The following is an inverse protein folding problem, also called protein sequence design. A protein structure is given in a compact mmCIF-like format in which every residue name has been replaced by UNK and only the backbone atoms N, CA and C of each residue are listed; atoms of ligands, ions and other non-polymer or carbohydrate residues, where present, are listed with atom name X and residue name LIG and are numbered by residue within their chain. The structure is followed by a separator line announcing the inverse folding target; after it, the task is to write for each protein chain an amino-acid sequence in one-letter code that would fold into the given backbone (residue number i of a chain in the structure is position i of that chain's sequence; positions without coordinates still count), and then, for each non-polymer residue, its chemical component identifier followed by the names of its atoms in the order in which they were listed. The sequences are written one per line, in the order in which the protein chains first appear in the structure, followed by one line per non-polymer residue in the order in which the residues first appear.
data_IF_511159915454
#
_entry.id   IF_511159915454
#
_cell.length_a   1.000
_cell.length_b   1.000
_cell.length_c   1.000
_cell.angle_alpha   90.00
_cell.angle_beta   90.00
_cell.angle_gamma   90.00
#
_symmetry.space_group_name_H-M   'P 1'
#
loop_
_entity.id
_entity.type
_entity.pdbx_description
1 polymer ?
#
# COMPACT_ATOMS: atom_id res chain seq x y z
N UNK A 1 -1.67 -10.59 34.21
CA UNK A 1 -1.17 -12.38 34.07
C UNK A 1 -2.47 -13.25 33.53
N UNK A 2 -2.50 -13.47 32.64
CA UNK A 2 -2.46 -15.28 32.57
C UNK A 2 -1.36 -16.18 31.47
N UNK A 3 -0.90 -16.68 32.48
CA UNK A 3 -0.21 -17.79 31.42
C UNK A 3 -0.70 -19.15 30.67
N UNK A 4 -1.19 -19.02 29.58
CA UNK A 4 -1.77 -20.18 29.10
C UNK A 4 0.02 -21.61 28.99
N UNK A 5 -0.62 -22.24 29.27
CA UNK A 5 0.36 -23.85 29.15
C UNK A 5 -0.44 -25.11 28.50
N UNK A 6 -0.12 -25.34 27.48
CA UNK A 6 -0.47 -26.52 26.94
C UNK A 6 -0.58 -27.47 28.00
N UNK A 7 -1.79 -28.70 28.08
CA UNK A 7 -1.95 -29.84 29.22
C UNK A 7 -2.34 -30.74 27.84
N UNK A 8 -1.35 -31.99 28.04
CA UNK A 8 -1.93 -32.68 27.71
C UNK A 8 -2.76 -33.72 28.62
N UNK A 9 -4.18 -34.32 28.22
CA UNK A 9 -4.53 -35.29 29.53
C UNK A 9 -4.49 -36.68 28.48
N UNK A 10 -4.32 -37.83 28.80
CA UNK A 10 -4.19 -39.43 28.79
C UNK A 10 -5.41 -39.67 28.16
N UNK A 11 -5.84 -41.22 28.14
CA UNK A 11 -6.33 -42.05 27.62
C UNK A 11 -7.67 -42.04 28.81
N UNK A 12 -9.01 -42.78 28.46
CA UNK A 12 -10.03 -43.71 28.92
C UNK A 12 -11.06 -43.71 27.81
N UNK A 13 -11.63 -44.53 27.64
CA UNK A 13 -10.88 -46.03 27.46
C UNK A 13 -12.51 -47.08 27.11
N UNK A 14 -12.27 -48.08 26.23
CA UNK A 14 -12.98 -49.43 25.64
C UNK A 14 -14.27 -49.19 25.10
N UNK A 15 -14.11 -49.44 23.75
CA UNK A 15 -14.83 -50.69 23.37
C UNK A 15 -14.67 -51.05 21.90
N UNK A 16 -14.86 -52.52 21.84
CA UNK A 16 -15.06 -53.18 20.39
C UNK A 16 -16.19 -52.99 19.59
N UNK A 17 -16.32 -52.61 18.43
CA UNK A 17 -17.28 -52.87 17.33
C UNK A 17 -16.52 -53.05 15.93
N UNK A 18 -17.23 -54.30 15.48
CA UNK A 18 -16.53 -54.37 13.67
C UNK A 18 -17.23 -53.52 12.81
N UNK A 19 -16.85 -52.71 12.00
CA UNK A 19 -17.20 -52.02 10.98
C UNK A 19 -16.03 -52.27 9.65
N UNK A 20 -16.80 -52.37 8.88
CA UNK A 20 -16.05 -52.70 6.73
C UNK A 20 -14.85 -51.78 6.80
N UNK A 21 -14.31 -52.39 6.11
CA UNK A 21 -12.83 -51.93 5.77
C UNK A 21 -13.83 -51.60 4.20
N UNK A 22 -13.89 -50.05 4.13
CA UNK A 22 -14.00 -49.39 2.72
C UNK A 22 -12.52 -48.54 2.45
N UNK A 23 -11.61 -49.01 1.75
CA UNK A 23 -10.57 -48.11 1.25
C UNK A 23 -10.88 -47.20 0.51
N UNK A 24 -12.06 -45.97 1.15
CA UNK A 24 -11.52 -44.55 0.22
C UNK A 24 -9.82 -44.20 0.01
N UNK A 25 -9.46 -44.20 -0.88
CA UNK A 25 -7.87 -43.40 -1.14
C UNK A 25 -8.89 -42.01 -0.45
N UNK A 26 -8.25 -41.26 0.31
CA UNK A 26 -8.18 -39.93 0.12
C UNK A 26 -7.31 -39.07 -0.15
N UNK A 27 -7.59 -38.49 -2.03
CA UNK A 27 -6.77 -37.77 -2.63
C UNK A 27 -6.80 -35.77 -1.66
N UNK A 28 -5.61 -35.70 -1.52
CA UNK A 28 -5.43 -34.70 -1.03
C UNK A 28 -5.56 -33.49 -1.83
N UNK A 29 -7.20 -32.95 -1.71
CA UNK A 29 -7.33 -31.44 -2.48
C UNK A 29 -6.30 -30.67 -2.11
N UNK A 30 -5.68 -30.55 -2.53
CA UNK A 30 -4.35 -29.82 -3.12
C UNK A 30 -5.60 -28.15 -3.38
N UNK A 31 -6.24 -27.50 -3.01
CA UNK A 31 -6.26 -26.17 -3.24
C UNK A 31 -5.87 -25.59 -3.75
N UNK A 32 -5.38 -25.44 -5.32
CA UNK A 32 -4.55 -24.46 -6.19
C UNK A 32 -5.47 -23.60 -5.87
N UNK A 33 -5.26 -22.26 -5.33
CA UNK A 33 -5.85 -21.06 -5.07
C UNK A 33 -5.31 -20.70 -6.86
N UNK A 34 -6.75 -20.49 -7.30
CA UNK A 34 -6.45 -20.21 -8.93
C UNK A 34 -6.34 -18.52 -8.56
N UNK A 35 -4.98 -18.36 -8.86
CA UNK A 35 -4.82 -16.75 -8.93
C UNK A 35 -6.05 -16.11 -10.31
N UNK A 36 -6.91 -16.27 -9.47
CA UNK A 36 -7.84 -15.26 -10.48
C UNK A 36 -6.92 -13.69 -11.29
N UNK A 37 -6.22 -13.67 -11.95
CA UNK A 37 -5.10 -12.97 -12.84
C UNK A 37 -6.22 -11.58 -13.18
N UNK A 38 -6.13 -10.53 -12.06
CA UNK A 38 -7.08 -9.33 -12.06
C UNK A 38 -7.02 -8.31 -13.12
N UNK A 39 -7.34 -7.38 -13.98
CA UNK A 39 -7.29 -7.07 -15.29
C UNK A 39 -6.15 -6.19 -14.19
N UNK A 40 -5.13 -6.08 -15.80
CA UNK A 40 -3.86 -5.81 -15.16
C UNK A 40 -3.75 -4.28 -15.57
N UNK A 41 -3.89 -3.48 -14.22
CA UNK A 41 -4.27 -1.91 -14.60
C UNK A 41 -2.82 -1.26 -14.45
N UNK A 42 -2.49 -0.32 -15.30
CA UNK A 42 -1.75 0.22 -15.24
C UNK A 42 -1.69 2.01 -14.54
N UNK A 43 -0.64 2.15 -14.16
CA UNK A 43 -0.17 3.27 -13.60
C UNK A 43 -0.29 4.28 -14.78
N UNK A 44 -1.08 5.61 -15.26
CA UNK A 44 -0.45 7.05 -16.02
C UNK A 44 -0.04 8.42 -15.37
N UNK A 45 0.14 8.08 -14.73
CA UNK A 45 1.62 9.21 -13.99
C UNK A 45 1.86 10.16 -15.23
N UNK A 46 1.72 11.12 -15.45
CA UNK A 46 2.87 12.09 -16.43
C UNK A 46 4.37 11.90 -16.43
N UNK A 47 5.18 11.84 -17.20
CA UNK A 47 6.46 11.93 -17.16
C UNK A 47 6.94 13.63 -16.99
N UNK A 48 7.63 14.24 -16.28
CA UNK A 48 8.19 15.73 -16.05
C UNK A 48 8.94 15.80 -17.92
N UNK A 49 9.02 16.84 -17.74
CA UNK A 49 10.43 17.34 -18.59
C UNK A 49 11.48 16.86 -18.15
N UNK A 50 12.63 16.97 -18.88
CA UNK A 50 13.86 16.60 -18.87
C UNK A 50 14.74 17.83 -17.53
N UNK A 51 14.37 19.14 -18.13
CA UNK A 51 14.58 20.39 -16.90
C UNK A 51 13.83 20.52 -15.83
N UNK A 52 12.12 20.00 -15.97
CA UNK A 52 11.34 20.07 -14.73
C UNK A 52 12.04 18.89 -13.58
N UNK A 53 12.17 17.57 -14.43
CA UNK A 53 12.74 16.51 -13.56
C UNK A 53 14.01 16.73 -12.58
N UNK A 54 14.71 17.44 -13.26
CA UNK A 54 16.38 17.94 -13.13
C UNK A 54 15.99 18.86 -11.89
N UNK A 55 14.98 20.10 -12.02
CA UNK A 55 14.30 20.95 -11.17
C UNK A 55 13.84 20.04 -9.64
N UNK A 56 13.20 19.07 -9.81
CA UNK A 56 12.43 18.46 -8.62
C UNK A 56 13.77 17.67 -8.19
N UNK A 57 14.34 16.99 -8.87
CA UNK A 57 15.93 15.98 -8.20
C UNK A 57 16.80 17.23 -7.13
N UNK A 58 16.70 18.01 -8.03
CA UNK A 58 18.02 19.56 -6.96
C UNK A 58 16.80 20.04 -5.84
N UNK A 59 15.84 20.17 -6.21
CA UNK A 59 14.81 19.83 -4.99
C UNK A 59 14.79 19.23 -3.73
N UNK A 60 14.65 18.01 -4.32
CA UNK A 60 14.11 17.19 -3.46
C UNK A 60 15.98 16.39 -2.37
N UNK A 61 16.82 16.50 -3.36
CA UNK A 61 18.19 16.47 -2.69
C UNK A 61 18.44 17.57 -1.64
N UNK A 62 17.69 19.24 -1.90
CA UNK A 62 18.07 20.15 -0.98
C UNK A 62 16.67 19.70 0.22
N UNK A 63 15.83 19.91 -0.04
CA UNK A 63 14.97 19.80 1.56
C UNK A 63 15.55 18.20 1.65
N UNK A 64 15.79 16.77 1.68
CA UNK A 64 16.24 16.12 2.38
C UNK A 64 17.65 16.46 3.25
N UNK A 65 18.52 17.63 2.78
CA UNK A 65 19.69 17.45 3.45
C UNK A 65 19.29 18.58 4.37
N UNK A 66 18.67 19.46 4.18
CA UNK A 66 17.51 20.76 5.19
C UNK A 66 16.80 19.65 6.29
N UNK A 67 16.19 18.53 6.22
CA UNK A 67 15.83 17.82 6.85
C UNK A 67 16.30 16.62 7.81
N UNK A 68 17.79 16.43 7.53
CA UNK A 68 18.85 16.24 8.11
C UNK A 68 19.89 17.09 8.97
N UNK A 69 20.12 18.48 8.37
CA UNK A 69 20.51 19.21 9.17
C UNK A 69 19.76 20.01 10.22
N UNK A 70 18.85 19.63 10.35
CA UNK A 70 17.50 20.40 11.47
C UNK A 70 17.33 19.23 12.66
N UNK A 71 18.01 18.46 13.11
CA UNK A 71 18.59 17.99 14.03
C UNK A 71 17.44 17.12 14.79
N UNK A 72 15.94 16.70 14.42
CA UNK A 72 15.20 15.49 15.13
C UNK A 72 16.09 14.17 14.34
N UNK A 73 16.33 13.22 15.03
CA UNK A 73 16.71 12.12 14.41
C UNK A 73 15.55 11.59 12.60
N UNK A 74 16.24 11.11 12.12
CA UNK A 74 15.78 10.84 10.46
C UNK A 74 14.87 9.41 10.90
N UNK A 75 14.56 9.36 11.92
CA UNK A 75 13.73 7.91 12.70
C UNK A 75 13.10 8.38 13.36
N UNK A 76 11.85 9.54 13.57
CA UNK A 76 10.55 9.42 13.82
C UNK A 76 9.71 9.08 12.25
N UNK A 77 8.93 8.62 12.60
CA UNK A 77 7.67 8.30 11.85
C UNK A 77 6.51 9.71 11.89
N UNK A 78 6.57 9.85 10.79
CA UNK A 78 5.72 11.05 10.10
C UNK A 78 4.28 10.62 9.82
N UNK A 79 3.10 11.35 10.31
CA UNK A 79 2.35 11.07 10.06
C UNK A 79 2.00 12.30 8.55
N UNK A 80 0.78 11.44 7.64
CA UNK A 80 0.42 12.43 6.47
C UNK A 80 -0.62 12.35 6.44
N UNK A 81 -1.56 13.15 6.36
CA UNK A 81 -3.04 13.43 6.13
C UNK A 81 -3.49 12.87 4.65
N UNK A 82 -4.26 12.02 4.37
CA UNK A 82 -5.13 11.84 3.73
C UNK A 82 -6.53 12.22 3.29
N UNK A 83 -7.11 12.77 2.38
CA UNK A 83 -8.61 13.51 2.33
C UNK A 83 -9.15 12.17 1.23
N UNK A 84 -9.82 11.46 1.76
CA UNK A 84 -10.37 10.57 0.76
C UNK A 84 -11.75 11.20 0.11
N UNK A 85 -12.13 11.38 -1.25
CA UNK A 85 -12.70 12.04 -2.45
C UNK A 85 -13.25 10.49 -2.40
N UNK A 86 -14.95 10.21 -2.68
CA UNK A 86 -15.50 8.79 -3.02
C UNK A 86 -16.70 9.76 -3.67
N UNK A 87 -16.66 9.30 -5.35
CA UNK A 87 -17.16 9.74 -5.94
C UNK A 87 -18.48 8.30 -6.59
N UNK A 88 -19.80 9.02 -5.93
CA UNK A 88 -20.86 7.59 -6.27
C UNK A 88 -22.37 8.52 -6.95
N UNK A 89 -22.83 7.87 -7.32
CA UNK A 89 -24.66 8.05 -8.16
C UNK A 89 -24.89 9.40 -6.97
N UNK A 90 -26.14 9.87 -8.38
CA UNK A 90 -26.62 10.75 -7.35
C UNK A 90 -27.47 10.94 -6.48
N UNK A 91 -28.16 9.31 -6.49
CA UNK A 91 -28.54 8.98 -5.34
C UNK A 91 -28.34 8.66 -3.97
N UNK A 92 -26.81 8.77 -3.90
CA UNK A 92 -25.64 8.87 -2.84
C UNK A 92 -25.57 7.06 -2.94
N UNK A 93 -25.83 6.03 -3.64
CA UNK A 93 -25.43 4.74 -4.02
C UNK A 93 -24.11 4.32 -4.28
N UNK A 94 -23.81 3.57 -4.14
CA UNK A 94 -22.52 3.11 -5.30
C UNK A 94 -21.03 3.71 -4.76
N UNK A 95 -20.07 3.97 -5.14
CA UNK A 95 -18.91 4.36 -4.69
C UNK A 95 -18.05 3.73 -3.50
N UNK A 96 -16.92 3.42 -3.60
CA UNK A 96 -15.87 2.77 -2.51
C UNK A 96 -16.64 2.95 -1.07
N UNK A 97 -16.66 1.97 -0.62
CA UNK A 97 -16.93 1.62 0.45
C UNK A 97 -15.70 1.11 1.83
N UNK A 98 -16.56 1.98 2.77
CA UNK A 98 -15.35 2.83 4.24
C UNK A 98 -14.70 0.97 4.53
N UNK A 99 -15.54 -0.11 4.68
CA UNK A 99 -14.70 -1.30 5.04
C UNK A 99 -13.44 -1.53 3.90
N UNK A 100 -13.60 -1.00 2.83
CA UNK A 100 -12.15 -1.41 1.61
C UNK A 100 -11.69 -0.20 2.19
N UNK A 101 -12.05 0.86 2.36
CA UNK A 101 -11.02 1.82 2.45
C UNK A 101 -10.11 2.00 3.36
N UNK A 102 -10.96 1.50 4.24
CA UNK A 102 -9.52 1.09 5.68
C UNK A 102 -8.73 0.16 5.55
N UNK A 103 -9.49 -0.81 4.96
CA UNK A 103 -8.71 -2.20 4.99
C UNK A 103 -7.39 -2.04 4.12
N UNK A 104 -7.92 -1.46 2.96
CA UNK A 104 -6.53 -0.73 2.04
C UNK A 104 -5.35 0.28 2.54
N UNK A 105 -5.94 0.88 3.24
CA UNK A 105 -5.06 2.11 4.04
C UNK A 105 -4.46 1.10 5.01
N UNK A 106 -4.61 -0.26 5.65
CA UNK A 106 -3.65 -0.73 6.74
C UNK A 106 -2.41 -1.20 5.83
N UNK A 107 -3.71 -1.92 4.95
CA UNK A 107 -2.50 -3.03 3.78
C UNK A 107 -1.47 -1.95 3.08
N UNK A 108 -1.47 -0.59 2.82
CA UNK A 108 -0.48 0.28 2.35
C UNK A 108 0.06 0.63 2.97
N UNK A 109 0.05 1.15 4.41
CA UNK A 109 0.58 1.35 5.36
C UNK A 109 1.84 0.38 5.65
N UNK A 110 1.63 -0.95 5.12
CA UNK A 110 2.66 -1.57 5.55
C UNK A 110 4.30 -1.81 4.63
N UNK A 111 3.61 -1.11 3.67
CA UNK A 111 4.69 -0.91 2.36
C UNK A 111 5.78 1.13 3.25
N UNK A 112 4.93 1.77 4.19
CA UNK A 112 5.96 2.99 3.91
C UNK A 112 6.39 2.87 5.65
N UNK A 113 5.66 1.63 6.51
CA UNK A 113 5.98 1.59 7.51
C UNK A 113 7.61 0.66 7.87
N UNK A 114 8.57 1.32 7.59
CA UNK A 114 9.54 0.53 7.36
C UNK A 114 9.88 0.67 9.09
N UNK A 115 9.78 -0.47 9.42
CA UNK A 115 10.21 -1.20 10.85
C UNK A 115 9.53 -0.24 11.95
N UNK A 116 8.64 0.58 11.92
CA UNK A 116 8.13 1.38 12.66
C UNK A 116 8.74 2.81 12.40
N UNK A 117 9.52 3.02 11.84
CA UNK A 117 9.65 4.72 10.79
C UNK A 117 9.29 4.69 9.53
N UNK A 118 9.15 6.13 9.07
CA UNK A 118 8.82 6.13 8.13
C UNK A 118 7.77 6.87 7.67
N UNK A 119 6.61 6.58 6.73
CA UNK A 119 5.44 7.13 6.56
C UNK A 119 4.36 6.33 7.53
N UNK A 120 3.64 7.25 7.87
CA UNK A 120 2.04 6.38 8.34
C UNK A 120 1.30 7.74 7.98
N UNK A 121 0.27 6.97 6.94
CA UNK A 121 -1.17 7.61 6.11
C UNK A 121 -2.17 7.40 7.05
N UNK A 122 -3.08 8.35 7.80
CA UNK A 122 -4.31 8.39 7.84
C UNK A 122 -5.58 9.29 7.40
N UNK A 123 -6.64 9.23 7.77
CA UNK A 123 -7.44 9.84 7.13
C UNK A 123 -8.18 11.04 7.88
N UNK A 124 -8.29 11.97 6.56
CA UNK A 124 -8.65 13.56 7.69
C UNK A 124 -10.34 13.88 8.15
N UNK A 125 -9.95 13.93 8.63
CA UNK A 125 -11.57 14.15 9.00
C UNK A 125 -12.41 13.15 9.85
N UNK A 126 -14.12 13.48 10.14
CA UNK A 126 -14.61 11.91 10.71
C UNK A 126 -15.73 11.28 9.44
N UNK A 127 -15.64 11.65 8.34
CA UNK A 127 -16.38 11.30 7.08
C UNK A 127 -15.17 11.75 5.23
N UNK A 128 -15.67 11.14 4.29
CA UNK A 128 -15.03 11.20 3.38
C UNK A 128 -15.59 12.64 2.99
N UNK A 129 -15.06 13.24 1.63
CA UNK A 129 -15.94 13.85 0.87
C UNK A 129 -16.58 13.11 -0.34
N UNK A 130 -17.97 12.72 -0.26
CA UNK A 130 -18.63 12.24 -1.30
C UNK A 130 -19.13 13.16 -2.28
N UNK A 131 -18.90 12.85 -3.69
CA UNK A 131 -19.24 13.58 -4.85
C UNK A 131 -20.26 12.68 -5.60
N UNK A 132 -21.48 13.32 -5.45
CA UNK A 132 -22.71 12.63 -6.13
C UNK A 132 -23.01 13.60 -7.21
N UNK A 133 -22.72 12.30 -7.95
CA UNK A 133 -22.57 12.45 -9.68
C UNK A 133 -22.57 11.99 -10.49
N UNK A 134 -23.36 11.25 -11.60
CA UNK A 134 -23.91 10.10 -12.18
C UNK A 134 -22.49 10.11 -13.32
N UNK A 135 -22.58 11.17 -13.68
CA UNK A 135 -21.07 11.59 -14.94
C UNK A 135 -19.86 10.97 -14.52
N UNK A 136 -19.72 11.55 -13.61
CA UNK A 136 -18.16 10.98 -12.92
C UNK A 136 -18.28 9.94 -12.72
N UNK A 137 -19.28 9.62 -11.98
CA UNK A 137 -19.41 7.74 -11.51
C UNK A 137 -19.53 6.54 -12.32
N UNK A 138 -20.27 7.18 -14.10
CA UNK A 138 -20.21 6.36 -15.10
C UNK A 138 -18.96 6.30 -15.60
N UNK A 139 -18.23 7.42 -15.63
CA UNK A 139 -16.77 7.35 -16.50
C UNK A 139 -16.00 8.68 -16.03
N UNK A 140 -14.71 8.58 -15.16
CA UNK A 140 -14.20 9.48 -14.90
C UNK A 140 -13.06 10.02 -16.02
N UNK A 141 -12.89 10.94 -16.59
CA UNK A 141 -12.00 10.91 -17.81
C UNK A 141 -10.83 11.50 -17.07
N UNK A 142 -9.93 11.12 -17.36
CA UNK A 142 -7.77 11.36 -16.83
C UNK A 142 -7.49 12.56 -17.54
N UNK A 143 -7.10 13.31 -16.58
CA UNK A 143 -6.82 14.80 -16.98
C UNK A 143 -8.01 15.96 -16.98
N UNK A 144 -9.23 15.39 -17.68
CA UNK A 144 -9.78 16.23 -18.22
C UNK A 144 -11.14 16.44 -17.21
N UNK A 145 -10.87 15.89 -16.10
CA UNK A 145 -12.16 15.83 -15.20
C UNK A 145 -11.73 16.07 -13.74
N UNK A 146 -10.14 16.44 -13.85
CA UNK A 146 -9.50 16.63 -12.71
C UNK A 146 -9.88 18.39 -12.16
N UNK A 147 -10.17 19.46 -13.57
CA UNK A 147 -10.79 20.64 -13.40
C UNK A 147 -12.04 20.71 -12.71
N UNK A 148 -12.77 19.03 -12.86
CA UNK A 148 -14.17 19.03 -12.26
C UNK A 148 -14.03 19.08 -10.63
N UNK A 149 -13.07 18.22 -9.93
CA UNK A 149 -12.85 17.77 -8.92
C UNK A 149 -11.79 18.48 -8.12
N UNK A 150 -11.23 19.36 -8.85
CA UNK A 150 -10.40 20.57 -8.50
C UNK A 150 -11.04 21.85 -7.02
N UNK A 151 -12.17 21.90 -7.13
CA UNK A 151 -13.15 22.78 -6.55
C UNK A 151 -12.90 22.32 -4.85
N UNK A 152 -12.85 20.58 -4.96
CA UNK A 152 -12.82 19.51 -3.74
C UNK A 152 -11.88 19.77 -3.01
N UNK A 153 -10.60 19.68 -3.47
CA UNK A 153 -8.82 19.82 -3.03
C UNK A 153 -8.96 20.61 -1.56
N UNK A 154 -8.72 19.94 -0.58
CA UNK A 154 -7.59 20.25 0.68
C UNK A 154 -6.54 20.86 1.18
N UNK A 155 -6.23 21.75 1.51
CA UNK A 155 -4.37 22.41 1.69
C UNK A 155 -4.11 21.59 2.50
N UNK A 156 -4.23 21.03 3.19
CA UNK A 156 -4.06 20.34 4.72
C UNK A 156 -3.83 18.61 4.68
N UNK A 157 -4.34 18.49 3.31
CA UNK A 157 -3.98 16.31 3.12
C UNK A 157 -3.42 16.34 1.72
N UNK A 158 -2.70 15.22 1.36
CA UNK A 158 -2.92 14.91 0.61
C UNK A 158 -4.34 14.46 -0.23
N UNK A 159 -5.45 14.60 -1.19
CA UNK A 159 -6.21 14.29 -2.05
C UNK A 159 -6.38 13.42 -2.59
N UNK A 160 -6.97 12.12 -2.26
CA UNK A 160 -7.42 10.80 -2.66
C UNK A 160 -8.61 10.72 -3.15
N UNK A 161 -9.68 10.33 -4.27
CA UNK A 161 -10.24 10.30 -5.03
C UNK A 161 -10.71 9.17 -5.28
N UNK A 162 -11.43 8.65 -5.08
CA UNK A 162 -11.94 7.25 -5.74
C UNK A 162 -13.08 7.16 -6.73
N UNK A 163 -12.74 6.73 -7.62
CA UNK A 163 -13.61 6.44 -8.84
C UNK A 163 -14.12 5.26 -9.26
N UNK A 164 -15.16 5.31 -10.00
CA UNK A 164 -15.65 3.94 -9.92
C UNK A 164 -15.51 3.13 -11.61
N UNK A 165 -15.03 4.15 -12.36
CA UNK A 165 -14.43 3.68 -13.71
C UNK A 165 -13.85 4.73 -14.59
N UNK A 166 -12.67 4.77 -15.21
CA UNK A 166 -12.11 5.64 -16.11
C UNK A 166 -12.63 5.46 -17.44
N UNK A 167 -12.41 6.43 -18.29
CA UNK A 167 -12.77 6.28 -19.65
C UNK A 167 -11.41 5.55 -20.62
N UNK A 168 -10.17 4.87 -20.20
CA UNK A 168 -9.19 4.20 -20.01
C UNK A 168 -9.45 2.69 -19.09
N UNK A 169 -10.34 1.73 -19.90
CA UNK A 169 -10.21 0.46 -18.90
C UNK A 169 -9.13 -0.36 -18.29
N UNK A 170 -7.48 0.02 -18.90
CA UNK A 170 -6.29 -0.06 -18.48
C UNK A 170 -5.89 0.90 -17.42
N UNK A 171 -6.59 1.59 -17.03
CA UNK A 171 -5.87 2.78 -15.88
C UNK A 171 -6.66 1.95 -14.34
N UNK A 172 -5.77 1.73 -13.81
CA UNK A 172 -6.01 1.49 -12.30
C UNK A 172 -5.57 2.80 -11.41
N UNK A 173 -5.00 3.63 -12.13
CA UNK A 173 -4.88 4.98 -11.27
C UNK A 173 -3.34 5.59 -11.90
N UNK A 174 -3.56 7.09 -11.15
CA UNK A 174 -2.45 8.36 -11.34
C UNK A 174 -2.37 8.96 -10.06
N UNK A 175 -1.08 9.76 -10.03
CA UNK A 175 -0.59 10.80 -9.18
C UNK A 175 0.13 11.96 -9.94
N UNK A 176 -0.07 12.89 -9.19
CA UNK A 176 1.42 13.66 -9.74
C UNK A 176 2.59 13.77 -8.82
N UNK A 177 3.81 14.23 -9.14
CA UNK A 177 4.97 14.29 -9.02
C UNK A 177 4.88 15.42 -8.25
N UNK A 178 5.71 15.49 -7.05
CA UNK A 178 5.51 16.93 -6.00
C UNK A 178 5.91 18.11 -6.49
N UNK A 179 4.90 19.16 -6.75
CA UNK A 179 5.47 20.60 -7.01
C UNK A 179 4.67 21.62 -6.37
N UNK A 180 4.73 22.56 -5.92
CA UNK A 180 3.92 23.69 -5.47
C UNK A 180 2.43 24.02 -5.82
N UNK A 181 1.72 22.96 -5.99
CA UNK A 181 0.42 23.30 -6.33
C UNK A 181 -0.14 22.07 -5.51
N UNK A 182 -1.95 22.80 -5.41
CA UNK A 182 -2.59 21.89 -4.68
C UNK A 182 -3.02 20.43 -5.43
N UNK A 183 -3.00 20.67 -7.04
CA UNK A 183 -3.42 19.71 -7.45
C UNK A 183 -2.02 18.60 -7.93
N UNK A 184 -1.00 19.27 -7.31
CA UNK A 184 0.22 18.08 -7.46
C UNK A 184 -0.08 17.38 -5.80
N UNK A 185 -0.94 17.34 -5.12
CA UNK A 185 -1.20 16.36 -4.12
C UNK A 185 -2.40 15.23 -4.23
N UNK A 186 -2.93 15.21 -5.64
CA UNK A 186 -4.04 14.55 -6.01
C UNK A 186 -3.33 13.35 -6.14
N UNK A 187 -4.23 11.95 -6.07
CA UNK A 187 -4.42 10.48 -6.33
C UNK A 187 -5.71 10.33 -6.93
N UNK A 188 -5.53 9.68 -7.86
CA UNK A 188 -6.96 9.47 -8.80
C UNK A 188 -6.98 7.77 -8.99
N UNK A 189 -7.98 7.12 -7.88
CA UNK A 189 -7.99 5.56 -8.13
C UNK A 189 -9.22 4.84 -8.33
N UNK A 190 -9.02 3.69 -9.29
CA UNK A 190 -9.93 2.74 -9.42
C UNK A 190 -10.40 2.49 -8.24
N UNK A 191 -11.82 2.24 -7.79
CA UNK A 191 -12.67 1.70 -6.46
C UNK A 191 -12.46 -0.05 -7.10
N UNK A 192 -11.92 -0.38 -7.17
CA UNK A 192 -11.45 -1.76 -7.68
C UNK A 192 -11.78 -3.19 -6.87
N UNK A 193 -12.53 -3.72 -7.48
CA UNK A 193 -13.70 -5.11 -5.95
C UNK A 193 -12.37 -5.70 -5.68
N UNK A 194 -10.75 -5.32 -5.38
CA UNK A 194 -10.21 -6.35 -4.58
C UNK A 194 -9.12 -5.60 -3.38
N UNK A 195 -9.38 -5.16 -2.34
CA UNK A 195 -8.96 -4.95 -1.48
C UNK A 195 -7.49 -5.18 -0.97
N UNK A 196 -6.97 -6.48 -1.64
CA UNK A 196 -5.66 -7.32 -1.43
C UNK A 196 -4.98 -6.13 -2.54
N UNK A 197 -5.62 -6.53 -3.93
CA UNK A 197 -4.53 -5.31 -4.95
C UNK A 197 -4.49 -4.46 -4.55
N UNK A 198 -5.70 -3.93 -4.21
CA UNK A 198 -5.18 -2.02 -4.19
C UNK A 198 -4.72 -2.00 -3.17
N UNK A 199 -4.71 -2.72 -2.23
CA UNK A 199 -3.74 -1.95 -0.64
C UNK A 199 -2.30 -3.00 -0.65
N UNK A 200 -2.03 -3.62 -1.59
CA UNK A 200 -0.84 -4.29 -1.76
C UNK A 200 0.17 -3.86 -3.20
N UNK A 201 -1.08 -3.64 -3.70
CA UNK A 201 0.27 -2.90 -5.31
C UNK A 201 -0.65 -1.62 -5.56
N UNK A 202 -1.79 -1.44 -6.06
CA UNK A 202 -2.12 -0.37 -6.61
C UNK A 202 -1.79 1.43 -6.10
N UNK A 203 -2.73 1.50 -4.83
CA UNK A 203 -2.36 2.63 -4.27
C UNK A 203 -1.03 2.81 -3.43
N UNK A 204 0.14 2.07 -3.01
CA UNK A 204 1.44 2.15 -2.78
C UNK A 204 2.11 2.42 -3.81
N UNK A 205 1.65 2.29 -5.02
CA UNK A 205 2.39 2.53 -6.42
C UNK A 205 2.33 3.98 -6.81
N UNK A 206 0.93 4.35 -6.83
CA UNK A 206 0.53 6.11 -6.94
C UNK A 206 0.95 6.75 -5.70
N UNK A 207 0.93 6.38 -4.47
CA UNK A 207 1.46 7.34 -3.56
C UNK A 207 3.61 6.96 -3.83
N UNK A 208 4.48 6.02 -4.47
CA UNK A 208 5.66 6.36 -4.75
C UNK A 208 5.98 7.20 -5.96
N UNK A 209 4.58 7.74 -6.66
CA UNK A 209 4.86 8.35 -7.84
C UNK A 209 4.58 10.16 -7.11
N UNK A 210 3.98 9.73 -6.15
CA UNK A 210 3.57 10.86 -5.13
C UNK A 210 4.66 11.44 -4.28
N UNK A 211 5.22 10.52 -3.79
CA UNK A 211 6.72 10.54 -3.43
C UNK A 211 7.88 10.45 -4.13
N UNK A 212 7.46 11.20 -4.89
CA UNK A 212 9.03 11.12 -6.19
C UNK A 212 10.12 9.69 -7.06
N UNK A 213 9.26 8.67 -6.90
CA UNK A 213 9.73 7.34 -7.14
C UNK A 213 9.10 7.41 -8.97
N UNK A 214 10.14 7.09 -9.70
CA UNK A 214 9.34 6.99 -11.13
C UNK A 214 9.16 5.23 -11.35
N UNK A 215 8.76 4.61 -12.32
CA UNK A 215 9.16 3.28 -12.59
C UNK A 215 10.28 2.84 -12.45
N UNK A 216 10.41 1.57 -12.53
CA UNK A 216 11.35 0.92 -12.46
C UNK A 216 12.46 0.89 -14.03
N UNK A 217 11.16 0.79 -14.95
CA UNK A 217 11.46 0.29 -16.31
C UNK A 217 11.14 2.08 -17.69
N UNK A 218 11.37 3.61 -16.46
CA UNK A 218 11.14 4.86 -16.65
C UNK A 218 12.32 4.39 -18.35
N UNK A 219 11.83 4.56 -19.08
CA UNK A 219 12.06 4.73 -20.56
C UNK A 219 12.69 6.71 -21.07
N UNK A 220 11.41 7.47 -20.05
CA UNK A 220 11.28 9.14 -20.95
C UNK A 220 12.75 9.64 -20.48
N UNK A 221 13.75 9.21 -19.49
CA UNK A 221 15.17 9.68 -19.39
C UNK A 221 16.44 9.33 -19.97
N UNK A 222 15.83 8.41 -20.71
CA UNK A 222 16.57 7.22 -21.35
C UNK A 222 16.79 6.26 -20.22
N UNK A 223 17.39 5.02 -20.97
CA UNK A 223 17.32 3.79 -20.57
C UNK A 223 18.23 3.39 -19.74
N UNK A 224 18.41 2.57 -18.36
CA UNK A 224 19.67 2.30 -17.40
C UNK A 224 20.05 1.48 -18.03
N UNK A 225 21.03 1.05 -18.00
CA UNK A 225 22.52 -0.39 -17.79
C UNK A 225 22.36 -1.26 -16.92
N UNK A 226 22.64 -2.27 -16.87
CA UNK A 226 22.89 -3.53 -16.19
C UNK A 226 24.19 -2.79 -15.08
N UNK A 227 25.05 -2.37 -15.79
CA UNK A 227 26.62 -2.16 -15.14
C UNK A 227 26.21 -1.24 -13.57
N UNK A 228 26.59 -1.62 -12.73
CA UNK A 228 26.71 -0.78 -11.69
C UNK A 228 28.42 -0.52 -11.30
N UNK A 229 28.42 0.66 -10.42
CA UNK A 229 29.61 1.18 -10.31
C UNK A 229 30.48 1.75 -11.83
N UNK A 230 31.55 2.01 -12.09
CA UNK A 230 32.08 2.39 -13.26
C UNK A 230 31.41 2.12 -14.44
N UNK A 231 30.97 3.11 -14.96
CA UNK A 231 29.84 2.88 -16.58
C UNK A 231 28.88 3.30 -16.42
N UNK A 232 28.27 3.06 -15.27
CA UNK A 232 26.50 2.69 -14.52
C UNK A 232 26.17 4.70 -15.43
N UNK A 233 24.70 4.49 -15.19
CA UNK A 233 23.99 5.50 -15.39
C UNK A 233 22.68 5.63 -14.60
N UNK A 234 22.78 4.54 -13.99
CA UNK A 234 21.42 4.60 -13.08
C UNK A 234 20.97 6.24 -12.40
N UNK A 235 21.85 6.79 -12.15
CA UNK A 235 22.11 8.41 -11.74
C UNK A 235 21.56 9.90 -13.05
N UNK A 236 21.12 9.43 -14.15
CA UNK A 236 20.71 9.73 -14.83
C UNK A 236 20.00 9.56 -15.72
N UNK A 237 19.75 8.09 -15.54
CA UNK A 237 18.21 7.33 -16.56
C UNK A 237 17.90 6.52 -15.83
N UNK A 238 16.60 5.76 -16.17
CA UNK A 238 15.47 5.14 -15.49
C UNK A 238 15.19 5.87 -14.73
N UNK A 239 15.21 4.91 -13.21
CA UNK A 239 13.98 5.78 -12.17
C UNK A 239 15.16 6.36 -11.27
N UNK A 240 16.09 6.43 -11.85
CA UNK A 240 17.11 7.43 -11.26
C UNK A 240 16.93 6.96 -9.83
N UNK A 241 17.72 5.24 -9.49
CA UNK A 241 18.05 4.80 -8.51
C UNK A 241 19.06 3.83 -8.73
N UNK A 242 20.03 4.19 -7.94
CA UNK A 242 21.03 2.75 -8.03
C UNK A 242 21.22 1.34 -7.45
N UNK A 243 19.96 1.51 -6.48
CA UNK A 243 20.01 0.03 -5.93
C UNK A 243 18.90 -0.81 -6.32
N UNK A 244 17.91 -0.14 -7.42
CA UNK A 244 17.05 -0.76 -7.83
C UNK A 244 17.68 -1.79 -9.36
N UNK A 245 17.10 -3.19 -9.49
CA UNK A 245 18.44 -3.28 -11.21
C UNK A 245 17.23 -2.79 -11.94
N UNK A 246 17.97 -2.46 -12.96
CA UNK A 246 17.55 -2.33 -14.38
C UNK A 246 16.58 -3.37 -14.55
N UNK A 247 15.74 -2.48 -15.18
CA UNK A 247 14.21 -3.04 -15.98
C UNK A 247 13.96 -3.06 -17.39
N UNK A 248 13.95 -4.64 -17.85
CA UNK A 248 13.70 -4.25 -19.59
C UNK A 248 11.93 -4.10 -19.78
N UNK A 249 11.28 -4.33 -19.05
CA UNK A 249 9.44 -4.27 -19.00
C UNK A 249 9.42 -3.44 -20.28
N UNK A 250 8.62 -3.37 -20.90
CA UNK A 250 8.28 -2.72 -21.99
C UNK A 250 9.17 -2.21 -22.97
N UNK A 251 10.45 -2.25 -23.03
CA UNK A 251 11.24 -2.26 -23.97
C UNK A 251 11.78 -3.24 -24.90
N UNK A 252 11.23 -4.50 -24.62
CA UNK A 252 11.52 -5.30 -25.74
C UNK A 252 10.26 -5.98 -25.80
N UNK A 253 9.95 -6.63 -27.10
CA UNK A 253 9.33 -7.44 -27.43
C UNK A 253 8.64 -8.52 -26.39
N UNK A 254 7.25 -8.97 -25.89
CA UNK A 254 7.61 -10.17 -24.90
C UNK A 254 8.17 -9.68 -23.52
N UNK A 255 9.11 -8.76 -23.33
CA UNK A 255 9.58 -8.14 -22.36
C UNK A 255 8.16 -7.50 -21.06
N UNK A 256 7.47 -8.28 -20.30
CA UNK A 256 6.23 -7.92 -19.68
C UNK A 256 5.84 -8.95 -18.48
N UNK A 257 4.91 -9.15 -17.68
CA UNK A 257 4.02 -9.64 -17.02
C UNK A 257 4.51 -11.27 -17.10
N UNK A 258 4.46 -11.77 -18.39
CA UNK A 258 4.01 -13.10 -18.46
C UNK A 258 5.64 -13.32 -18.35
N UNK A 259 6.78 -12.38 -18.33
CA UNK A 259 7.86 -13.17 -17.73
C UNK A 259 8.68 -13.41 -16.26
N UNK A 260 7.12 -13.12 -15.38
CA UNK A 260 7.16 -13.68 -14.05
C UNK A 260 6.63 -15.25 -13.70
N UNK A 261 6.93 -16.08 -12.88
CA UNK A 261 6.60 -17.00 -12.34
C UNK A 261 6.60 -17.56 -10.92
N UNK A 262 5.57 -18.34 -10.28
CA UNK A 262 5.39 -18.59 -8.95
C UNK A 262 5.08 -17.65 -8.01
N UNK A 263 5.42 -17.93 -6.63
CA UNK A 263 5.51 -17.62 -5.44
C UNK A 263 6.01 -18.00 -4.83
N UNK A 264 7.47 -17.01 -4.31
CA UNK A 264 8.03 -15.97 -4.61
C UNK A 264 8.08 -15.65 -6.22
N UNK A 265 8.03 -15.05 -6.71
CA UNK A 265 8.22 -14.22 -8.12
C UNK A 265 9.66 -14.97 -8.63
N UNK A 266 9.80 -15.28 -9.62
CA UNK A 266 10.81 -15.59 -10.26
C UNK A 266 10.64 -14.97 -11.74
N UNK A 267 12.24 -14.03 -12.29
CA UNK A 267 12.05 -13.79 -13.63
C UNK A 267 12.67 -15.12 -14.85
N UNK A 268 11.98 -15.00 -15.72
CA UNK A 268 12.41 -15.98 -16.25
C UNK A 268 12.45 -15.36 -17.91
N UNK A 269 12.61 -14.45 -18.14
CA UNK A 269 13.21 -14.20 -19.31
C UNK A 269 14.44 -13.72 -19.49
N UNK A 270 14.96 -13.85 -21.07
CA UNK A 270 16.41 -13.24 -21.29
C UNK A 270 16.43 -12.14 -21.93
N UNK A 271 16.66 -10.81 -21.68
CA UNK A 271 16.60 -9.70 -22.63
C UNK A 271 18.24 -9.01 -21.99
N UNK A 272 19.21 -8.48 -22.89
CA UNK A 272 20.20 -7.85 -22.83
C UNK A 272 20.04 -6.14 -22.38
N UNK A 273 21.05 -5.50 -22.15
CA UNK A 273 20.95 -3.68 -22.61
C UNK A 273 22.20 -3.77 -23.59
N UNK A 274 22.62 -2.54 -23.64
CA UNK A 274 23.50 -2.15 -24.97
C UNK A 274 24.88 -2.73 -25.00
N UNK A 275 25.19 -3.00 -23.88
CA UNK A 275 26.42 -3.58 -23.24
C UNK A 275 26.46 -4.92 -23.05
N UNK A 276 25.65 -5.90 -23.86
CA UNK A 276 25.21 -6.95 -24.11
C UNK A 276 25.36 -7.82 -22.47
N UNK A 277 25.16 -7.28 -21.11
CA UNK A 277 24.88 -7.55 -19.53
C UNK A 277 23.28 -8.41 -19.69
N UNK A 278 23.49 -9.09 -19.01
CA UNK A 278 21.85 -9.76 -18.86
C UNK A 278 20.93 -8.84 -18.04
N UNK A 279 20.02 -8.57 -18.36
CA UNK A 279 18.59 -8.55 -17.30
C UNK A 279 18.60 -8.95 -16.25
N UNK A 280 18.35 -8.78 -14.98
CA UNK A 280 17.88 -8.87 -14.03
C UNK A 280 16.95 -8.27 -12.91
N UNK A 281 16.38 -7.71 -13.45
CA UNK A 281 14.72 -6.77 -12.88
C UNK A 281 14.53 -7.86 -11.78
N UNK A 282 13.98 -6.60 -10.62
CA UNK A 282 13.59 -6.96 -9.20
C UNK A 282 11.87 -7.39 -9.61
N UNK A 283 11.25 -8.30 -9.25
CA UNK A 283 9.67 -8.91 -9.81
C UNK A 283 8.68 -7.94 -9.15
N UNK A 284 9.48 -7.82 -8.01
CA UNK A 284 8.73 -7.65 -6.36
C UNK A 284 8.53 -5.62 -6.32
N UNK A 285 9.33 -5.19 -6.78
CA UNK A 285 9.24 -3.98 -6.89
C UNK A 285 7.98 -3.05 -7.48
N UNK A 286 7.61 -2.49 -6.49
CA UNK A 286 6.19 -1.87 -6.34
C UNK A 286 6.00 -1.45 -7.53
N UNK A 287 7.21 -0.36 -7.98
CA UNK A 287 7.11 0.45 -9.24
C UNK A 287 7.63 0.20 -10.22
N UNK A 288 7.28 -1.11 -10.65
CA UNK A 288 7.59 -2.00 -11.61
C UNK A 288 5.62 -2.60 -12.45
N UNK A 289 5.61 -3.16 -13.20
CA UNK A 289 4.62 -3.83 -13.64
C UNK A 289 4.81 -5.22 -14.15
N UNK A 290 4.85 -5.79 -12.93
CA UNK A 290 5.55 -7.38 -12.94
C UNK A 290 4.02 -7.76 -12.29
N UNK A 291 3.50 -7.43 -11.74
CA UNK A 291 2.11 -8.10 -10.84
C UNK A 291 2.39 -9.24 -9.94
N UNK A 292 3.65 -9.67 -9.15
CA UNK A 292 4.11 -10.19 -8.34
C UNK A 292 2.72 -10.47 -6.91
N UNK A 293 2.66 -11.75 -6.35
CA UNK A 293 2.50 -12.28 -5.43
C UNK A 293 3.23 -11.13 -3.84
N UNK A 294 4.04 -10.68 -3.68
CA UNK A 294 4.79 -9.70 -3.14
C UNK A 294 5.34 -8.78 -3.20
N UNK A 295 5.59 -7.87 -2.98
CA UNK A 295 6.05 -6.45 -3.30
C UNK A 295 6.75 -5.88 -1.73
N UNK A 296 7.51 -4.63 -2.65
CA UNK A 296 8.78 -4.25 -1.63
C UNK A 296 9.20 -2.59 -2.18
N UNK A 297 9.95 -1.89 -1.59
CA UNK A 297 10.48 -0.98 -2.15
C UNK A 297 12.48 -0.98 -1.45
N UNK A 298 13.11 -0.49 -2.68
CA UNK A 298 14.55 -0.76 -2.39
C UNK A 298 14.81 0.20 -0.75
N UNK A 299 16.05 0.46 -0.36
CA UNK A 299 16.26 1.65 0.15
C UNK A 299 16.48 2.85 -0.26
N UNK A 300 17.45 2.80 -1.75
CA UNK A 300 17.09 3.65 -2.52
C UNK A 300 16.21 4.55 -2.73
N UNK A 301 14.78 4.09 -3.05
CA UNK A 301 13.79 4.09 -3.18
C UNK A 301 12.82 4.85 -1.62
N UNK A 302 13.17 3.63 -0.79
CA UNK A 302 12.93 4.74 0.49
C UNK A 302 13.10 6.15 1.12
N UNK A 303 14.41 6.55 0.54
CA UNK A 303 15.96 7.79 0.28
C UNK A 303 14.46 8.51 -0.55
N UNK A 304 14.74 8.18 -1.72
CA UNK A 304 13.52 8.94 -2.53
C UNK A 304 12.65 9.10 -2.28
N UNK A 305 11.74 8.64 -1.49
CA UNK A 305 10.55 8.81 -0.51
C UNK A 305 10.42 10.21 0.43
N UNK A 306 11.64 9.69 1.31
CA UNK A 306 12.05 11.09 2.17
C UNK A 306 12.30 12.15 1.74
N UNK A 307 12.90 11.83 0.61
CA UNK A 307 12.99 13.38 0.09
C UNK A 307 11.93 14.01 -0.63
N UNK A 308 11.08 13.04 -1.36
CA UNK A 308 10.04 13.67 -1.98
C UNK A 308 8.79 14.32 -0.72
N UNK A 309 8.76 13.13 0.68
CA UNK A 309 8.39 13.94 1.79
C UNK A 309 8.69 15.27 2.17
N UNK A 310 10.07 15.30 2.07
CA UNK A 310 10.41 16.78 2.56
C UNK A 310 10.29 17.88 1.72
N UNK A 311 10.61 17.52 0.57
CA UNK A 311 10.06 18.62 -0.49
C UNK A 311 8.63 18.89 -0.34
N UNK A 312 7.73 18.51 -0.30
CA UNK A 312 6.46 18.54 -0.23
C UNK A 312 5.95 19.03 1.04
N UNK A 313 6.85 19.11 2.29
CA UNK A 313 7.10 19.47 3.47
C UNK A 313 7.35 20.87 3.76
N UNK A 314 8.21 21.04 2.23
CA UNK A 314 9.02 22.67 2.12
C UNK A 314 8.18 23.38 1.29
N UNK A 315 6.99 22.85 0.47
CA UNK A 315 6.21 23.71 -0.41
C UNK A 315 4.90 24.61 0.94
N UNK A 316 4.57 25.48 0.39
CA UNK A 316 3.27 26.51 0.27
C UNK A 316 1.91 26.66 0.07
N UNK A 317 1.78 25.93 -1.01
CA UNK A 317 0.42 25.82 -1.38
C UNK A 317 -0.49 24.89 -0.55
N UNK A 318 0.44 24.12 -0.03
CA UNK A 318 -0.55 22.86 1.07
C UNK A 318 0.60 22.51 2.15
N UNK A 319 0.21 22.08 3.45
CA UNK A 319 0.57 21.86 4.51
C UNK A 319 0.93 19.98 4.89
N UNK A 320 -0.15 19.68 4.32
CA UNK A 320 0.06 18.07 5.00
C UNK A 320 0.14 17.84 6.40
N UNK A 321 -1.01 18.56 7.25
CA UNK A 321 -0.94 18.85 8.81
C UNK A 321 -2.27 18.84 9.00
N UNK A 322 -3.29 18.24 8.54
CA UNK A 322 -4.24 18.19 8.71
C UNK A 322 -4.62 17.57 10.03
N UNK A 323 -5.22 18.06 11.07
CA UNK A 323 -5.24 18.11 12.93
C UNK A 323 -5.45 16.52 12.63
N UNK A 324 -5.29 15.82 13.56
CA UNK A 324 -5.34 14.27 14.28
C UNK A 324 -6.93 14.05 14.60
N UNK A 325 -8.24 13.84 14.35
CA UNK A 325 -9.38 13.50 14.97
C UNK A 325 -9.55 12.88 16.42
N UNK A 326 -9.41 13.47 17.11
CA UNK A 326 -9.25 12.80 18.70
C UNK A 326 -10.57 11.67 18.63
N UNK A 327 -10.45 11.10 19.43
CA UNK A 327 -11.10 10.01 19.37
C UNK A 327 -11.02 8.53 20.73
N UNK A 328 -12.04 8.29 21.48
CA UNK A 328 -11.33 7.13 22.89
C UNK A 328 -11.21 5.91 22.26
N UNK A 329 -9.98 5.72 23.00
CA UNK A 329 -9.35 4.38 23.01
C UNK A 329 -10.83 3.34 23.34
N UNK A 330 -10.33 2.44 21.66
CA UNK A 330 -11.12 1.09 21.77
C UNK A 330 -10.71 0.17 22.97
N UNK A 331 -11.69 -0.75 24.10
CA UNK A 331 -11.03 -1.16 25.36
C UNK A 331 -11.41 -2.78 25.26
N UNK A 332 -11.13 -3.48 26.14
CA UNK A 332 -11.53 -4.91 26.44
C UNK A 332 -10.89 -5.61 24.78
N UNK A 333 -9.71 -5.45 24.57
CA UNK A 333 -9.47 -5.71 23.55
C UNK A 333 -9.05 -7.31 23.87
N UNK A 334 -9.49 -8.82 23.21
CA UNK A 334 -9.19 -9.58 23.46
C UNK A 334 -9.02 -10.63 22.10
N UNK A 335 -8.60 -11.30 21.71
CA UNK A 335 -7.83 -12.48 21.22
C UNK A 335 -8.27 -13.86 21.63
N UNK A 336 -8.77 -14.75 20.52
CA UNK A 336 -8.61 -15.88 20.86
C UNK A 336 -8.84 -17.08 19.29
N UNK A 337 -8.52 -18.01 19.66
CA UNK A 337 -7.89 -18.53 18.63
C UNK A 337 -9.81 -19.69 18.51
N UNK A 338 -10.32 -19.72 17.34
CA UNK A 338 -11.33 -20.35 16.91
C UNK A 338 -10.87 -20.77 15.34
N UNK A 339 -11.40 -22.19 15.21
CA UNK A 339 -10.72 -23.27 14.62
C UNK A 339 -9.16 -22.95 13.67
N UNK A 340 -9.43 -22.58 12.26
CA UNK A 340 -8.29 -21.68 11.65
C UNK A 340 -7.85 -20.13 11.40
N UNK A 341 -8.43 -19.50 12.57
CA UNK A 341 -8.54 -18.15 12.69
C UNK A 341 -8.35 -17.64 13.83
N UNK A 342 -7.61 -16.34 14.39
CA UNK A 342 -7.95 -15.82 15.68
C UNK A 342 -8.45 -14.78 15.53
N UNK A 343 -10.14 -14.40 16.32
CA UNK A 343 -10.76 -13.67 16.06
C UNK A 343 -10.44 -12.65 17.43
N UNK A 344 -10.08 -11.46 17.00
CA UNK A 344 -10.10 -10.36 18.01
C UNK A 344 -11.16 -9.66 17.84
N UNK A 345 -11.95 -9.41 19.76
CA UNK A 345 -13.11 -8.66 19.72
C UNK A 345 -12.72 -7.84 20.90
N UNK A 346 -13.48 -6.24 20.60
CA UNK A 346 -13.24 -5.25 21.35
C UNK A 346 -14.40 -4.69 21.84
N UNK A 347 -14.21 -3.72 23.04
CA UNK A 347 -15.09 -2.84 23.12
C UNK A 347 -14.76 -1.41 22.42
N UNK A 348 -15.75 -1.14 21.30
CA UNK A 348 -15.79 0.42 21.00
C UNK A 348 -16.03 1.51 21.39
N UNK A 349 -15.92 2.79 21.97
CA UNK A 349 -15.79 3.75 22.73
C UNK A 349 -16.20 5.30 22.25
N UNK A 350 -16.00 5.16 20.88
CA UNK A 350 -15.95 6.17 19.82
C UNK A 350 -17.18 6.38 19.22
N UNK A 351 -17.86 7.63 19.07
CA UNK A 351 -18.72 7.79 18.25
C UNK A 351 -18.41 8.63 16.71
N UNK A 352 -17.16 8.84 16.88
CA UNK A 352 -16.55 9.80 15.54
C UNK A 352 -15.37 8.81 14.52
N UNK A 353 -15.20 7.87 14.82
CA UNK A 353 -13.79 6.79 14.14
C UNK A 353 -14.21 6.77 12.73
N UNK A 354 -13.79 6.43 11.74
CA UNK A 354 -14.30 6.26 10.58
C UNK A 354 -13.52 4.98 10.46
N UNK A 355 -13.57 4.11 11.17
CA UNK A 355 -12.85 2.97 11.15
C UNK A 355 -11.41 2.51 12.27
N UNK A 356 -11.06 1.46 12.54
CA UNK A 356 -9.88 0.72 12.93
C UNK A 356 -8.87 0.00 12.07
N UNK A 357 -7.59 0.56 12.86
CA UNK A 357 -6.75 -0.62 11.66
C UNK A 357 -6.33 -1.18 12.91
N UNK A 358 -6.38 -2.80 12.27
CA UNK A 358 -6.12 -3.85 13.27
C UNK A 358 -4.32 -4.31 12.95
N UNK A 359 -3.46 -3.99 13.98
CA UNK A 359 -2.35 -4.36 14.10
C UNK A 359 -1.52 -5.81 14.87
N UNK A 360 -0.66 -6.22 14.59
CA UNK A 360 -0.27 -7.31 15.28
C UNK A 360 1.41 -7.42 15.36
N UNK A 361 2.31 -7.85 16.78
CA UNK A 361 3.28 -7.88 17.03
C UNK A 361 3.92 -9.53 17.53
N UNK A 362 4.92 -9.54 16.65
CA UNK A 362 5.80 -10.80 17.99
C UNK A 362 6.30 -10.23 18.86
N UNK A 363 6.64 -9.05 19.51
CA UNK A 363 6.76 -8.19 20.39
C UNK A 363 6.07 -7.29 21.69
N UNK A 364 6.01 -7.31 22.78
CA UNK A 364 4.73 -7.29 23.45
C UNK A 364 4.60 -5.55 23.30
N UNK A 365 5.36 -5.17 22.98
CA UNK A 365 5.21 -3.43 23.21
C UNK A 365 5.65 -2.54 22.00
N UNK A 366 6.57 -3.41 20.92
CA UNK A 366 6.77 -2.68 19.83
C UNK A 366 6.72 -3.83 18.41
N UNK A 367 7.24 -3.25 17.40
CA UNK A 367 7.18 -4.51 16.28
C UNK A 367 5.81 -4.24 15.86
N UNK A 368 4.40 -3.60 15.99
CA UNK A 368 3.51 -4.04 15.32
C UNK A 368 3.15 -3.42 13.92
N UNK A 369 2.58 -4.08 13.29
CA UNK A 369 2.74 -4.32 11.25
C UNK A 369 1.03 -4.35 11.23
N UNK A 370 0.34 -3.06 10.70
CA UNK A 370 -1.59 -3.62 10.13
C UNK A 370 -1.32 -5.07 9.38
N UNK A 371 -2.37 -5.49 10.02
CA UNK A 371 -2.58 -6.74 9.34
C UNK A 371 -4.20 -6.68 8.45
N UNK A 372 -5.44 -5.42 8.85
CA UNK A 372 -6.39 -5.33 8.50
C UNK A 372 -7.11 -4.17 8.78
N UNK A 373 -7.94 -3.57 7.97
CA UNK A 373 -8.91 -2.52 8.70
C UNK A 373 -10.47 -2.61 8.73
N UNK A 374 -11.20 -2.25 9.66
CA UNK A 374 -12.93 -2.28 9.41
C UNK A 374 -13.12 -0.90 9.04
N UNK A 375 -14.40 -0.84 9.05
CA UNK A 375 -15.77 -0.01 8.74
C UNK A 375 -15.88 0.75 10.05
N UNK A 376 -16.62 2.04 10.51
CA UNK A 376 -17.07 2.12 11.75
C UNK A 376 -17.90 1.35 12.33
N UNK A 377 -17.54 1.17 13.96
CA UNK A 377 -18.52 0.74 14.92
C UNK A 377 -18.06 -1.01 14.99
N UNK A 378 -17.50 -1.26 14.11
CA UNK A 378 -17.26 -2.77 13.81
C UNK A 378 -16.07 -2.73 15.28
N UNK A 379 -16.82 -4.26 15.91
CA UNK A 379 -16.01 -4.34 17.26
C UNK A 379 -15.82 -6.26 17.08
N UNK A 380 -14.96 -6.74 15.73
CA UNK A 380 -14.88 -7.62 15.69
C UNK A 380 -13.93 -7.34 14.43
N UNK A 381 -12.52 -8.39 14.15
CA UNK A 381 -11.64 -9.24 13.23
C UNK A 381 -11.41 -10.39 13.43
N UNK A 382 -11.23 -10.92 12.64
CA UNK A 382 -10.79 -12.50 12.15
C UNK A 382 -9.02 -12.48 11.30
N UNK A 383 -7.98 -12.38 11.70
CA UNK A 383 -6.82 -12.77 11.21
C UNK A 383 -6.87 -14.57 11.18
N UNK A 384 -6.65 -14.04 9.59
CA UNK A 384 -6.07 -15.75 9.21
C UNK A 384 -4.69 -16.30 8.32
N UNK A 385 -4.42 -14.94 8.63
CA UNK A 385 -2.61 -14.97 8.03
C UNK A 385 -1.66 -15.31 8.97
N UNK A 386 -2.13 -16.06 10.20
CA UNK A 386 -1.23 -16.74 11.08
C UNK A 386 -0.38 -17.53 10.68
N UNK A 387 0.70 -18.15 11.12
CA UNK A 387 1.70 -19.28 11.08
C UNK A 387 1.70 -19.98 12.59
N UNK A 388 1.12 -21.05 12.80
CA UNK A 388 1.05 -22.36 13.65
C UNK A 388 2.38 -22.26 14.53
N UNK A 389 2.05 -22.30 15.96
CA UNK A 389 3.24 -21.88 16.63
C UNK A 389 3.73 -20.71 17.29
N UNK A 390 3.83 -19.78 16.83
CA UNK A 390 3.77 -18.27 16.95
C UNK A 390 3.03 -17.44 17.95
N UNK A 391 4.23 -16.89 19.08
CA UNK A 391 2.97 -16.07 19.82
C UNK A 391 2.89 -14.55 19.13
N UNK A 392 1.47 -14.43 19.69
CA UNK A 392 1.28 -12.51 19.01
C UNK A 392 1.02 -11.89 20.01
N UNK A 393 0.77 -10.31 19.92
CA UNK A 393 0.31 -9.23 20.96
C UNK A 393 -0.11 -8.51 19.58
N UNK A 394 -1.52 -8.23 20.16
CA UNK A 394 -2.90 -7.44 18.90
C UNK A 394 -2.76 -5.97 19.37
N UNK A 395 -2.40 -5.45 18.31
CA UNK A 395 -2.93 -3.85 19.28
C UNK A 395 -4.10 -3.38 18.38
N UNK A 396 -4.94 -2.70 18.82
CA UNK A 396 -5.91 -1.59 18.07
C UNK A 396 -5.60 -0.12 17.67
N UNK A 397 -5.04 -0.01 16.89
CA UNK A 397 -4.52 1.55 16.14
C UNK A 397 -5.86 2.18 16.06
N UNK A 398 -6.60 3.32 16.45
CA UNK A 398 -6.99 4.21 15.60
C UNK A 398 -7.02 4.58 14.14
N UNK A 399 -7.59 4.62 13.48
CA UNK A 399 -7.02 5.49 12.09
C UNK A 399 -6.17 7.01 12.53
N UNK A 400 -5.84 7.37 13.75
CA UNK A 400 -5.85 8.80 13.95
C UNK A 400 -5.22 9.23 15.31
N UNK A 401 -4.97 8.18 15.91
CA UNK A 401 -4.10 8.19 17.52
C UNK A 401 -3.69 6.80 18.04
N UNK A 402 -2.94 7.29 19.06
CA UNK A 402 -1.78 5.69 19.83
C UNK A 402 -2.49 4.89 20.55
N UNK A 403 -1.82 3.97 20.28
CA UNK A 403 -1.66 2.33 21.01
C UNK A 403 -2.44 1.83 22.25
N UNK A 404 -3.36 1.26 22.24
CA UNK A 404 -3.84 0.35 23.42
C UNK A 404 -2.43 -1.07 23.21
N UNK A 405 -1.76 -1.14 23.87
CA UNK A 405 -1.57 -2.62 23.91
C UNK A 405 -1.75 -3.53 24.97
N UNK A 406 -2.14 -4.72 24.28
CA UNK A 406 -2.44 -5.76 25.30
C UNK A 406 -1.69 -6.99 25.13
N UNK A 407 -1.13 -7.47 26.25
CA UNK A 407 0.08 -8.59 26.13
C UNK A 407 0.09 -9.66 26.68
#
# INVERSE_FOLDING_TARGET
MPKIYAKRSGQFGSRFFYLLISSLVALPFVATAQLINPPLFQCATESLSPADRQALEAEAALALRLKQASGPSFVSLTYVPIRPHIIRKSDGTGGYSMASLNNVMALTNKYYLQNGNGIQFYFSGTTPDYIDSDVLYAQYRQNADDATVAPRDVTNALNQYYVHQFDNASLGGYAQFPANTVASTRTIILDEGSDDDMGNRLIPHELGHTFNLLHTHEPFYGYERVTRGAGANCTTTGDLVCDTPADPYGRYAGANYACISGCPPSYTCTFVDDQNNLYTPSPTNLMSYYFPCVHDFTAGQYDRIQAGLATRQNHTAYTLDAPETAMAAPSTVVATIQGSGIVITWQDNSSTEMGYFIERSTLPTTGFAPIGGVAPNITTFTDRSFTSQTRFTIGLKHLIQLREVLV
#
